data_IF_549383038225
#
_entry.id   IF_549383038225
#
_cell.length_a   1.000
_cell.length_b   1.000
_cell.length_c   1.000
_cell.angle_alpha   90.00
_cell.angle_beta   90.00
_cell.angle_gamma   90.00
#
_symmetry.space_group_name_H-M   'P 1'
#
loop_
_entity.id
_entity.type
_entity.pdbx_description
1 polymer ?
#
# COMPACT_ATOMS: atom_id res chain seq x y z
N UNK A 1 15.91 28.35 36.70
CA UNK A 1 16.34 27.66 35.86
C UNK A 1 15.33 28.14 34.58
N UNK A 2 14.61 28.73 33.41
CA UNK A 2 13.62 29.16 32.94
C UNK A 2 13.37 28.04 32.38
N UNK A 3 11.75 27.92 32.45
CA UNK A 3 11.06 26.54 32.25
C UNK A 3 11.38 26.78 29.94
N UNK A 4 11.30 27.76 29.01
CA UNK A 4 11.84 27.74 28.10
C UNK A 4 12.96 27.07 28.04
N UNK A 5 14.20 27.24 28.52
CA UNK A 5 15.87 26.91 27.93
C UNK A 5 15.23 25.14 28.56
N UNK A 6 15.09 24.56 29.34
CA UNK A 6 14.24 22.91 29.23
C UNK A 6 14.10 22.43 28.09
N UNK A 7 12.73 23.50 27.62
CA UNK A 7 12.12 22.44 26.79
C UNK A 7 13.18 22.91 25.18
N UNK A 8 14.04 24.11 25.13
CA UNK A 8 14.36 23.84 24.06
C UNK A 8 15.59 23.11 23.81
N UNK A 9 16.42 22.42 25.26
CA UNK A 9 17.25 21.01 24.91
C UNK A 9 16.41 20.12 24.83
N UNK A 10 15.35 20.02 25.50
CA UNK A 10 14.45 18.57 24.98
C UNK A 10 14.21 18.46 23.61
N UNK A 11 13.74 19.50 23.04
CA UNK A 11 13.67 19.56 21.32
C UNK A 11 14.77 19.36 20.71
N UNK A 12 15.73 19.73 21.16
CA UNK A 12 17.12 19.45 20.61
C UNK A 12 17.12 18.38 20.49
N UNK A 13 17.07 17.28 21.81
CA UNK A 13 17.81 16.34 21.80
C UNK A 13 16.94 15.35 21.12
N UNK A 14 15.01 15.56 21.08
CA UNK A 14 14.54 14.72 20.21
C UNK A 14 14.63 14.84 19.07
N UNK A 15 14.86 16.33 18.27
CA UNK A 15 15.83 16.51 16.81
C UNK A 15 17.00 15.90 16.57
N UNK A 16 18.05 15.55 17.26
CA UNK A 16 19.04 14.83 16.75
C UNK A 16 19.05 13.65 16.98
N UNK A 17 18.21 13.05 17.80
CA UNK A 17 17.93 11.48 17.73
C UNK A 17 17.22 11.16 16.53
N UNK A 18 16.08 12.28 16.21
CA UNK A 18 15.32 11.93 14.69
C UNK A 18 16.36 11.92 13.81
N UNK A 19 17.06 12.51 13.31
CA UNK A 19 18.32 13.05 12.38
C UNK A 19 19.09 12.26 12.60
N UNK A 20 19.80 10.64 13.67
CA UNK A 20 20.23 9.53 13.79
C UNK A 20 19.58 8.88 13.35
N UNK A 21 18.10 8.58 13.65
CA UNK A 21 17.41 7.43 12.94
C UNK A 21 17.06 7.90 11.51
N UNK A 22 17.18 8.69 10.98
CA UNK A 22 16.54 9.17 9.80
C UNK A 22 18.13 8.44 8.67
N UNK A 23 19.60 8.99 9.59
CA UNK A 23 20.64 8.58 8.97
C UNK A 23 20.87 6.89 8.94
N UNK A 24 20.78 6.71 9.80
CA UNK A 24 20.17 4.81 10.20
C UNK A 24 19.80 4.16 9.22
N UNK A 25 18.31 4.42 9.00
CA UNK A 25 17.27 3.94 8.16
C UNK A 25 18.03 4.67 7.31
N UNK A 26 18.21 5.37 6.09
CA UNK A 26 18.69 6.49 4.85
C UNK A 26 20.14 4.74 4.73
N UNK A 27 21.06 4.47 5.60
CA UNK A 27 22.06 3.44 5.82
C UNK A 27 21.73 1.93 5.05
N UNK A 28 20.80 1.90 6.17
CA UNK A 28 20.40 0.66 5.61
C UNK A 28 19.58 0.51 4.21
N UNK A 29 19.03 1.26 3.84
CA UNK A 29 18.28 1.20 3.00
C UNK A 29 19.72 1.23 1.69
N UNK A 30 20.64 2.29 1.60
CA UNK A 30 21.73 2.34 0.71
C UNK A 30 22.27 0.22 0.94
N UNK A 31 22.39 -0.41 1.99
CA UNK A 31 23.08 -1.20 2.51
C UNK A 31 21.69 -2.15 1.79
N UNK A 32 20.64 -2.37 1.49
CA UNK A 32 19.71 -3.09 1.10
C UNK A 32 19.34 -3.86 2.23
N UNK A 33 19.45 -3.15 3.18
CA UNK A 33 19.34 -4.12 4.43
C UNK A 33 18.24 -3.85 5.29
N UNK A 34 17.23 -3.23 4.48
CA UNK A 34 15.95 -2.23 5.28
C UNK A 34 14.80 -3.26 5.45
N UNK A 35 14.34 -3.70 6.31
CA UNK A 35 13.13 -4.85 6.58
C UNK A 35 12.64 -3.54 7.68
N UNK A 36 11.39 -3.56 7.56
CA UNK A 36 10.49 -3.30 8.79
C UNK A 36 9.23 -4.52 8.50
N UNK A 37 9.27 -4.61 9.96
CA UNK A 37 7.42 -6.03 9.88
C UNK A 37 6.75 -4.79 10.45
N UNK A 38 5.25 -4.65 10.25
CA UNK A 38 3.65 -4.48 10.85
C UNK A 38 3.22 -5.85 11.31
N UNK A 39 2.63 -5.55 12.24
CA UNK A 39 1.62 -6.29 12.86
C UNK A 39 0.27 -6.28 13.05
N UNK A 40 -0.51 -6.50 11.61
CA UNK A 40 -2.14 -6.14 12.07
C UNK A 40 -2.52 -7.06 12.83
N UNK A 41 -2.84 -6.87 14.52
CA UNK A 41 -3.78 -7.54 15.36
C UNK A 41 -5.09 -7.92 14.63
N UNK A 42 -5.61 -9.29 15.04
CA UNK A 42 -7.29 -9.54 14.78
C UNK A 42 -8.24 -7.81 15.45
N UNK A 43 -8.96 -7.48 14.57
CA UNK A 43 -10.17 -6.70 15.00
C UNK A 43 -9.90 -5.55 15.15
N UNK A 44 -8.26 -4.88 14.72
CA UNK A 44 -7.29 -3.61 14.81
C UNK A 44 -8.73 -2.75 13.73
N UNK A 45 -7.72 -1.57 13.99
CA UNK A 45 -8.26 -0.81 13.05
C UNK A 45 -7.32 0.83 13.14
N UNK A 46 -7.47 1.81 12.01
CA UNK A 46 -6.33 2.54 11.59
C UNK A 46 -5.47 1.95 10.73
N UNK A 47 -5.49 1.06 9.50
CA UNK A 47 -4.90 0.51 8.48
C UNK A 47 -5.43 0.92 7.38
N UNK A 48 -5.93 1.77 7.09
CA UNK A 48 -6.58 2.59 5.69
C UNK A 48 -5.32 2.11 4.76
N UNK A 49 -5.60 1.67 3.35
CA UNK A 49 -3.63 1.85 2.74
C UNK A 49 -3.09 3.43 2.50
N UNK A 50 -4.13 4.74 2.81
CA UNK A 50 -3.37 5.55 3.23
C UNK A 50 -2.46 5.61 3.68
N UNK A 51 -3.08 5.41 5.55
CA UNK A 51 -1.90 5.12 6.25
C UNK A 51 -0.89 4.34 6.17
N UNK A 52 -1.10 3.33 5.68
CA UNK A 52 -0.18 2.20 5.17
C UNK A 52 0.87 2.84 4.39
N UNK A 53 0.86 2.74 3.11
CA UNK A 53 1.82 2.85 1.84
C UNK A 53 1.81 4.37 1.94
N UNK A 54 1.46 5.10 2.53
CA UNK A 54 1.90 6.74 2.58
C UNK A 54 3.45 7.40 3.01
N UNK A 55 3.92 6.51 3.98
CA UNK A 55 5.54 7.02 4.60
C UNK A 55 6.46 6.10 3.13
N UNK A 56 6.17 5.35 2.23
CA UNK A 56 6.74 4.66 1.05
C UNK A 56 6.41 5.55 -0.27
N UNK A 57 5.38 6.26 -0.42
CA UNK A 57 4.94 7.11 -1.56
C UNK A 57 5.78 8.51 -1.36
N UNK A 58 6.27 8.66 -2.43
CA UNK A 58 7.28 9.85 -2.85
C UNK A 58 6.81 10.55 -3.94
N UNK A 59 7.15 11.74 -4.21
CA UNK A 59 6.89 12.60 -4.84
C UNK A 59 7.59 12.37 -6.49
N UNK A 60 8.37 11.41 -6.51
CA UNK A 60 8.82 10.67 -7.67
C UNK A 60 8.29 9.48 -8.02
N UNK A 61 7.80 9.11 -7.73
CA UNK A 61 7.02 7.73 -7.65
C UNK A 61 6.45 7.76 -8.84
N UNK A 62 6.39 7.01 -9.88
CA UNK A 62 5.60 7.14 -10.75
C UNK A 62 5.11 5.77 -11.98
N UNK A 63 5.44 4.60 -11.17
CA UNK A 63 4.81 3.21 -11.23
C UNK A 63 4.84 2.54 -10.86
N UNK A 64 3.69 0.91 -10.45
CA UNK A 64 3.49 0.66 -9.44
C UNK A 64 3.16 -0.28 -9.84
N UNK A 65 4.06 -2.04 -8.98
CA UNK A 65 3.18 -3.29 -9.41
C UNK A 65 2.82 -3.27 -8.54
N UNK A 66 1.77 -4.23 -8.96
CA UNK A 66 0.68 -5.36 -7.46
C UNK A 66 0.63 -6.83 -8.72
N UNK A 67 1.04 -7.71 -7.21
CA UNK A 67 0.89 -8.76 -7.41
C UNK A 67 0.02 -9.36 -6.44
N UNK A 68 -1.36 -9.50 -7.02
CA UNK A 68 -2.70 -10.13 -5.33
C UNK A 68 -3.32 -11.49 -6.08
N UNK A 69 -3.34 -12.53 -6.05
CA UNK A 69 -4.09 -13.68 -6.55
C UNK A 69 -5.68 -13.22 -6.28
N UNK A 70 -5.86 -12.51 -5.38
CA UNK A 70 -7.56 -12.43 -4.53
C UNK A 70 -8.31 -11.04 -5.22
N UNK A 71 -7.72 -10.65 -6.50
CA UNK A 71 -8.76 -9.52 -6.70
C UNK A 71 -9.80 -9.85 -7.82
N UNK A 72 -10.80 -10.51 -7.19
CA UNK A 72 -11.55 -11.39 -8.14
C UNK A 72 -13.10 -10.80 -7.62
N UNK A 73 -13.55 -10.85 -6.46
CA UNK A 73 -14.55 -10.66 -5.58
C UNK A 73 -14.86 -9.06 -5.62
N UNK A 74 -16.24 -8.66 -5.53
CA UNK A 74 -16.73 -7.31 -5.69
C UNK A 74 -16.28 -6.87 -4.67
N UNK A 75 -15.98 -7.19 -3.47
CA UNK A 75 -15.06 -6.41 -2.14
C UNK A 75 -13.75 -5.66 -2.70
N UNK A 76 -12.90 -6.97 -3.26
CA UNK A 76 -11.63 -7.20 -3.77
C UNK A 76 -11.17 -5.98 -5.01
N UNK A 77 -12.24 -5.95 -5.55
CA UNK A 77 -12.43 -4.94 -6.79
C UNK A 77 -12.46 -3.58 -5.65
N UNK A 78 -12.76 -3.74 -5.41
CA UNK A 78 -13.08 -2.40 -4.29
C UNK A 78 -12.06 -2.23 -3.47
N UNK A 79 -11.31 -2.85 -2.45
CA UNK A 79 -10.10 -2.89 -2.61
C UNK A 79 -8.98 -2.26 -3.35
N UNK A 80 -8.65 -2.83 -4.38
CA UNK A 80 -8.36 -2.52 -5.56
C UNK A 80 -8.84 -0.99 -6.26
N UNK A 81 -9.37 -0.41 -6.13
CA UNK A 81 -9.39 0.49 -6.54
C UNK A 81 -9.73 1.74 -5.42
N UNK A 82 -9.48 1.91 -4.48
CA UNK A 82 -9.68 2.22 -3.29
C UNK A 82 -7.74 2.42 -3.29
N UNK A 83 -7.32 1.26 -3.34
CA UNK A 83 -5.70 1.56 -3.74
C UNK A 83 -5.22 2.43 -4.74
N UNK A 84 -6.03 2.31 -6.02
CA UNK A 84 -5.92 3.06 -6.90
C UNK A 84 -6.06 5.06 -6.78
N UNK A 85 -6.93 4.70 -6.15
CA UNK A 85 -7.75 6.14 -5.47
C UNK A 85 -6.89 6.57 -4.47
N UNK A 86 -6.37 6.02 -3.59
CA UNK A 86 -4.95 6.35 -2.81
C UNK A 86 -3.78 7.25 -3.70
N UNK A 87 -3.47 6.37 -4.99
CA UNK A 87 -2.54 7.14 -5.41
C UNK A 87 -2.49 8.06 -6.14
N UNK A 88 -3.50 7.88 -6.36
CA UNK A 88 -4.32 9.49 -7.47
C UNK A 88 -4.31 10.66 -6.44
N UNK A 89 -4.32 10.42 -5.15
CA UNK A 89 -4.56 11.79 -4.21
C UNK A 89 -3.07 12.05 -3.18
N UNK A 90 -2.62 10.68 -3.19
CA UNK A 90 -1.29 10.88 -3.18
C UNK A 90 -0.45 12.25 -3.83
N UNK A 91 0.98 13.02 -3.26
CA UNK A 91 1.59 14.37 -3.83
C UNK A 91 2.52 13.02 -4.47
N UNK A 92 2.01 12.00 -5.37
CA UNK A 92 3.03 11.42 -6.08
C UNK A 92 2.64 11.51 -7.79
N UNK A 93 3.24 10.87 -8.85
CA UNK A 93 2.93 11.25 -10.50
C UNK A 93 3.06 10.00 -11.02
N UNK A 94 2.20 8.84 -9.93
CA UNK A 94 2.09 7.85 -10.98
C UNK A 94 0.92 7.92 -12.29
N UNK A 95 1.45 7.27 -13.68
CA UNK A 95 1.34 7.11 -14.36
C UNK A 95 1.34 5.68 -15.35
N UNK A 96 1.59 4.63 -14.37
CA UNK A 96 1.19 3.18 -14.68
C UNK A 96 1.44 2.17 -13.06
N UNK A 97 0.28 1.86 -13.75
CA UNK A 97 -0.41 0.61 -12.84
C UNK A 97 -0.24 -0.55 -13.14
N UNK A 98 0.52 -1.72 -12.89
CA UNK A 98 0.56 -3.02 -12.92
C UNK A 98 0.03 -4.12 -12.39
N UNK A 99 -1.00 -4.88 -12.96
CA UNK A 99 -1.79 -5.50 -12.21
C UNK A 99 -1.91 -6.93 -12.25
N UNK A 100 -1.31 -7.85 -12.01
CA UNK A 100 -0.87 -9.69 -11.73
C UNK A 100 -2.18 -10.03 -10.71
N UNK A 101 -3.10 -10.72 -11.53
CA UNK A 101 -3.80 -11.23 -10.57
C UNK A 101 -4.29 -12.59 -11.38
N UNK A 102 -5.47 -13.15 -10.12
CA UNK A 102 -5.76 -14.77 -11.20
C UNK A 102 -6.73 -14.81 -11.45
N UNK A 103 -7.60 -15.15 -12.32
CA UNK A 103 -8.96 -15.30 -12.84
C UNK A 103 -9.62 -15.97 -11.74
N UNK A 104 -11.21 -15.50 -12.18
CA UNK A 104 -11.64 -16.42 -11.55
C UNK A 104 -12.71 -17.32 -12.12
N UNK A 105 -12.09 -18.50 -11.71
CA UNK A 105 -13.02 -19.82 -12.53
C UNK A 105 -14.68 -19.60 -12.40
N UNK A 106 -15.50 -19.37 -11.32
CA UNK A 106 -16.82 -19.23 -11.13
C UNK A 106 -16.98 -17.97 -12.32
N UNK A 107 -16.62 -16.84 -11.97
CA UNK A 107 -17.60 -15.27 -12.27
C UNK A 107 -16.31 -14.04 -13.01
N UNK A 108 -15.43 -15.15 -13.68
CA UNK A 108 -14.37 -14.07 -14.81
C UNK A 108 -15.07 -13.02 -15.57
N UNK A 109 -16.35 -13.17 -16.00
CA UNK A 109 -16.77 -12.29 -16.36
C UNK A 109 -16.81 -10.62 -16.12
N UNK A 110 -17.64 -10.72 -14.50
CA UNK A 110 -17.46 -10.03 -13.70
C UNK A 110 -16.42 -9.19 -13.37
N UNK A 111 -15.12 -9.70 -12.99
CA UNK A 111 -13.98 -9.45 -12.33
C UNK A 111 -13.19 -8.72 -13.63
N UNK A 112 -13.27 -9.32 -14.92
CA UNK A 112 -12.82 -9.11 -15.83
C UNK A 112 -13.45 -7.43 -16.69
N UNK A 113 -14.93 -7.52 -16.34
CA UNK A 113 -15.60 -6.29 -16.73
C UNK A 113 -15.89 -5.04 -15.78
N UNK A 114 -15.45 -5.18 -13.84
CA UNK A 114 -14.89 -4.59 -13.34
C UNK A 114 -13.64 -3.79 -13.61
N UNK A 115 -12.59 -4.68 -14.23
CA UNK A 115 -11.26 -3.86 -14.02
C UNK A 115 -11.07 -3.27 -15.48
N UNK A 116 -11.71 -3.81 -16.41
CA UNK A 116 -12.13 -2.95 -17.30
C UNK A 116 -12.90 -1.54 -17.36
N UNK A 117 -13.71 -1.44 -16.46
CA UNK A 117 -14.42 -0.23 -16.75
C UNK A 117 -13.20 0.72 -15.23
N UNK A 118 -12.85 -0.17 -14.54
CA UNK A 118 -11.57 1.11 -13.74
C UNK A 118 -10.35 0.71 -14.66
N UNK A 119 -10.16 0.26 -15.34
CA UNK A 119 -8.47 0.50 -16.60
C UNK A 119 -9.74 1.97 -17.36
N UNK A 120 -10.62 1.84 -17.50
CA UNK A 120 -10.90 2.75 -18.24
C UNK A 120 -11.10 4.12 -17.63
N UNK A 121 -11.76 4.07 -16.09
CA UNK A 121 -11.44 5.29 -15.59
C UNK A 121 -10.26 5.81 -15.09
N UNK A 122 -9.51 4.66 -14.85
CA UNK A 122 -7.98 5.28 -14.67
C UNK A 122 -7.47 6.36 -15.55
N UNK A 123 -7.68 5.52 -16.98
CA UNK A 123 -6.71 6.30 -18.05
C UNK A 123 -7.77 7.30 -18.28
N UNK A 124 -8.97 8.39 -17.86
CA UNK A 124 -9.55 9.32 -17.90
C UNK A 124 -8.88 10.30 -16.58
N UNK A 125 -7.86 9.90 -15.60
CA UNK A 125 -7.44 10.35 -15.00
C UNK A 125 -5.53 10.22 -15.37
N UNK A 126 -5.49 10.18 -16.53
CA UNK A 126 -4.30 9.91 -17.36
C UNK A 126 -3.42 8.68 -16.59
N UNK A 127 -3.96 8.02 -16.07
CA UNK A 127 -2.93 6.73 -15.27
C UNK A 127 -3.40 5.13 -16.46
N UNK A 128 -2.56 4.57 -16.73
CA UNK A 128 -2.74 3.34 -17.74
C UNK A 128 -2.78 2.15 -16.83
N UNK A 129 -3.35 1.20 -16.85
CA UNK A 129 -3.87 -0.14 -15.98
C UNK A 129 -3.17 -1.01 -17.18
N UNK A 130 -2.44 -1.36 -16.63
CA UNK A 130 -1.89 -2.93 -17.33
C UNK A 130 -2.12 -4.45 -16.63
N UNK A 131 -2.99 -4.68 -17.08
CA UNK A 131 -3.54 -6.31 -16.56
C UNK A 131 -3.02 -7.30 -17.02
N UNK A 132 -2.78 -8.55 -16.42
CA UNK A 132 -2.31 -9.91 -16.67
C UNK A 132 -2.92 -10.39 -15.66
N UNK A 133 -3.19 -11.58 -15.98
CA UNK A 133 -3.72 -12.65 -15.87
C UNK A 133 -2.62 -14.15 -15.40
N UNK A 134 -2.88 -14.54 -14.61
CA UNK A 134 -1.48 -15.99 -14.12
C UNK A 134 -2.48 -16.68 -12.92
N UNK A 135 -2.76 -18.37 -13.29
CA UNK A 135 -3.18 -19.09 -12.30
C UNK A 135 -2.32 -19.41 -11.70
N UNK A 136 -1.02 -19.11 -11.62
CA UNK A 136 0.38 -19.83 -10.82
C UNK A 136 0.70 -19.10 -10.17
N UNK A 137 0.20 -17.57 -9.79
CA UNK A 137 0.89 -16.89 -8.62
C UNK A 137 0.06 -17.14 -7.29
N UNK A 138 0.65 -17.00 -6.40
CA UNK A 138 0.71 -17.40 -4.97
C UNK A 138 1.22 -15.98 -3.93
N UNK A 139 2.18 -15.13 -4.58
CA UNK A 139 2.94 -14.35 -3.80
C UNK A 139 1.86 -12.73 -4.37
N UNK A 140 1.98 -12.30 -2.83
CA UNK A 140 0.91 -10.95 -1.97
C UNK A 140 2.17 -9.96 -2.42
N UNK A 141 2.97 -9.28 -3.21
CA UNK A 141 3.53 -7.99 -3.49
C UNK A 141 2.98 -7.04 -4.32
N UNK A 142 4.16 -5.74 -3.44
CA UNK A 142 3.24 -4.40 -4.08
C UNK A 142 4.53 -3.47 -4.39
N UNK A 143 4.86 -3.45 -5.76
CA UNK A 143 6.27 -2.70 -5.53
C UNK A 143 5.98 -1.54 -6.14
N UNK A 144 7.24 -0.65 -5.31
CA UNK A 144 6.73 0.73 -6.19
C UNK A 144 8.53 0.71 -6.91
N UNK A 145 8.37 2.30 -8.29
CA UNK A 145 9.58 2.45 -8.84
C UNK A 145 10.99 2.79 -8.12
N UNK A 146 10.37 3.30 -7.18
CA UNK A 146 11.39 4.28 -5.60
C UNK A 146 12.05 3.51 -5.03
N UNK A 147 12.10 1.75 -5.45
CA UNK A 147 12.40 0.51 -4.68
C UNK A 147 11.80 -0.13 -3.07
N UNK A 148 10.98 0.77 -3.28
CA UNK A 148 9.93 -0.08 -2.34
C UNK A 148 9.33 -1.32 -2.77
N UNK A 149 9.38 -2.34 -1.48
CA UNK A 149 8.61 -3.77 -1.80
C UNK A 149 7.95 -4.06 -0.23
N UNK A 150 6.29 -4.16 -0.56
CA UNK A 150 5.56 -4.01 0.27
C UNK A 150 5.35 -5.44 0.22
N UNK A 151 5.56 -6.58 1.04
CA UNK A 151 4.15 -7.90 1.06
C UNK A 151 3.82 -7.91 2.33
N UNK A 152 2.09 -8.37 1.73
CA UNK A 152 1.02 -7.99 3.27
C UNK A 152 0.58 -10.16 2.55
N UNK A 153 0.46 -10.73 4.23
CA UNK A 153 0.29 -11.63 4.39
C UNK A 153 -1.18 -11.96 3.47
N UNK A 154 -2.35 -11.19 3.58
CA UNK A 154 -3.63 -11.39 3.04
C UNK A 154 -3.67 -10.62 1.38
N UNK A 155 -2.36 -10.17 1.18
CA UNK A 155 -2.80 -8.87 -0.08
C UNK A 155 -3.73 -8.17 0.40
N UNK A 156 -4.41 -6.90 -0.46
CA UNK A 156 -5.20 -5.90 -0.42
C UNK A 156 -6.06 -6.44 0.54
N UNK A 157 -6.81 -7.64 0.71
CA UNK A 157 -8.37 -8.34 1.45
C UNK A 157 -8.16 -8.61 2.58
N UNK A 158 -7.41 -7.41 3.72
CA UNK A 158 -7.04 -7.38 5.04
C UNK A 158 -8.64 -6.85 5.66
N UNK A 159 -9.45 -6.62 5.47
CA UNK A 159 -10.29 -6.05 6.03
C UNK A 159 -11.25 -6.65 6.39
N UNK A 160 -12.22 -6.60 7.08
CA UNK A 160 -13.30 -7.71 8.09
C UNK A 160 -14.28 -6.65 7.15
N UNK A 161 -15.38 -7.80 6.70
CA UNK A 161 -16.81 -7.29 6.35
C UNK A 161 -17.42 -6.15 7.12
N UNK A 162 -17.97 -5.12 6.85
CA UNK A 162 -18.67 -3.80 7.86
C UNK A 162 -19.82 -4.98 8.75
N UNK A 163 -20.12 -4.25 10.10
CA UNK A 163 -21.30 -5.19 10.96
C UNK A 163 -22.39 -4.77 10.07
N UNK A 164 -22.60 -3.44 9.52
CA UNK A 164 -23.76 -3.19 9.06
C UNK A 164 -23.83 -2.51 7.53
N UNK A 165 -25.04 -2.02 7.35
CA UNK A 165 -25.27 -1.15 6.20
C UNK A 165 -24.68 0.05 6.67
N UNK A 166 -25.12 0.17 7.49
CA UNK A 166 -24.37 2.31 8.62
C UNK A 166 -24.15 2.04 9.57
N UNK A 167 -22.83 1.02 9.54
CA UNK A 167 -21.91 0.91 10.68
C UNK A 167 -20.64 1.61 10.39
N UNK A 168 -19.91 2.57 11.17
CA UNK A 168 -18.85 3.32 11.87
C UNK A 168 -17.35 2.31 10.46
N UNK A 169 -16.74 3.20 9.85
CA UNK A 169 -16.02 2.20 9.62
C UNK A 169 -16.90 1.67 8.04
N UNK A 170 -17.65 2.01 7.39
CA UNK A 170 -18.31 1.33 6.11
C UNK A 170 -17.48 1.89 4.72
N UNK A 171 -17.24 3.13 4.99
CA UNK A 171 -16.65 3.95 3.85
C UNK A 171 -14.86 4.45 4.46
N UNK A 172 -14.79 4.90 5.60
CA UNK A 172 -13.72 5.04 6.04
C UNK A 172 -13.02 4.16 6.42
N UNK A 173 -11.72 3.36 5.95
CA UNK A 173 -11.32 1.98 6.31
C UNK A 173 -10.38 2.72 7.37
N UNK A 174 -10.58 3.49 7.75
CA UNK A 174 -9.37 3.76 9.25
C UNK A 174 -9.76 3.26 10.19
N UNK A 175 -11.21 3.72 9.63
CA UNK A 175 -12.77 2.93 11.58
C UNK A 175 -12.88 2.10 10.98
N UNK A 176 -12.47 1.15 9.64
CA UNK A 176 -12.64 -0.53 9.52
C UNK A 176 -11.66 -1.67 10.27
N UNK A 177 -12.37 -2.49 11.06
CA UNK A 177 -11.69 -3.87 11.67
C UNK A 177 -10.94 -4.35 10.52
N UNK A 178 -10.05 -4.85 11.09
CA UNK A 178 -9.13 -6.15 10.08
C UNK A 178 -8.76 -7.32 10.75
N UNK A 179 -8.77 -8.28 9.71
CA UNK A 179 -8.05 -9.54 10.11
C UNK A 179 -6.28 -9.96 10.46
N UNK A 180 -6.48 -10.37 10.98
CA UNK A 180 -5.12 -10.74 11.42
C UNK A 180 -4.02 -11.04 10.18
N UNK A 181 -3.06 -10.01 10.01
CA UNK A 181 -2.13 -10.18 8.64
C UNK A 181 -0.47 -9.49 9.48
N UNK A 182 0.53 -9.87 8.86
CA UNK A 182 1.73 -9.26 8.73
C UNK A 182 1.62 -8.42 7.05
N UNK A 183 2.62 -7.35 7.49
CA UNK A 183 2.82 -6.59 6.41
C UNK A 183 4.90 -6.56 6.83
N UNK A 184 5.37 -7.07 5.76
CA UNK A 184 6.51 -6.74 5.28
C UNK A 184 6.94 -5.77 4.32
N UNK A 185 8.02 -5.33 5.02
CA UNK A 185 8.45 -4.07 3.99
C UNK A 185 9.62 -4.14 3.25
N UNK A 186 10.37 -3.72 1.94
CA UNK A 186 11.49 -4.06 2.04
C UNK A 186 11.76 -2.94 1.39
N UNK A 187 13.40 -2.80 0.96
CA UNK A 187 13.66 -1.92 0.17
C UNK A 187 15.06 -1.98 -0.92
N UNK A 188 14.80 -2.30 -1.90
CA UNK A 188 15.97 -2.58 -3.27
C UNK A 188 16.08 -1.46 -3.55
N UNK A 189 17.71 -1.67 -3.44
CA UNK A 189 18.25 -1.43 -4.49
C UNK A 189 18.88 -1.21 -5.72
N UNK A 190 18.22 -2.54 -6.25
CA UNK A 190 19.39 -3.43 -7.49
C UNK A 190 18.03 -3.71 -8.31
N UNK A 191 16.77 -2.42 -9.17
CA UNK A 191 16.46 -2.90 -10.28
C UNK A 191 16.30 -1.33 -10.75
N UNK A 192 17.61 -0.93 -11.32
CA UNK A 192 17.85 -0.41 -12.79
C UNK A 192 17.98 -2.00 -13.45
N UNK A 193 17.34 -2.54 -13.73
CA UNK A 193 17.13 -3.90 -15.09
C UNK A 193 15.94 -4.34 -15.13
N UNK A 194 15.21 -3.58 -15.80
CA UNK A 194 14.08 -3.95 -16.81
C UNK A 194 14.40 -3.25 -18.06
#
# INVERSE_FOLDING_TARGET
MTKRGHFRERIKGYMDRAEQIKAHVNQMKEDGKYHEEIKIAEDSTGYSYEVLFKPYISSALTEVWVEDPYIRHTHQLYNFLRFCEMLLKAPCKVKQIHLLTSQDEANSSQQSSALAELKDSLSTQGVDLDLQYSSTIHDREIRFDNGWIIKIGRGLDYFKRPKGRFSVGYCDYDLRQCQETTVDIFHTKHTKSL
#
